data_IF_343846162603
#
_entry.id   IF_343846162603
#
_cell.length_a   1.000
_cell.length_b   1.000
_cell.length_c   1.000
_cell.angle_alpha   90.00
_cell.angle_beta   90.00
_cell.angle_gamma   90.00
#
_symmetry.space_group_name_H-M   'P 1'
#
loop_
_entity.id
_entity.type
_entity.pdbx_description
1 polymer ?
#
# COMPACT_ATOMS: atom_id res chain seq x y z
N UNK A 1 -29.73 -11.03 65.49
CA UNK A 1 -28.68 -10.51 66.05
C UNK A 1 -27.23 -10.70 65.71
N UNK A 2 -26.84 -9.70 66.23
CA UNK A 2 -25.08 -9.56 65.75
C UNK A 2 -24.14 -10.17 64.36
N UNK A 3 -23.64 -8.82 63.93
CA UNK A 3 -22.58 -7.98 63.95
C UNK A 3 -20.98 -8.98 63.85
N UNK A 4 -20.53 -8.19 62.63
CA UNK A 4 -19.07 -8.14 62.15
C UNK A 4 -18.52 -9.36 61.88
N UNK A 5 -17.58 -9.38 60.56
CA UNK A 5 -16.53 -9.19 60.81
C UNK A 5 -16.27 -8.28 59.36
N UNK A 6 -15.17 -7.07 59.02
CA UNK A 6 -14.73 -6.55 57.94
C UNK A 6 -13.61 -7.49 58.10
N UNK A 7 -13.13 -7.71 56.92
CA UNK A 7 -11.56 -7.99 56.44
C UNK A 7 -11.56 -6.64 55.00
N UNK A 8 -11.09 -5.99 55.21
CA UNK A 8 -10.27 -5.22 54.01
C UNK A 8 -8.46 -5.83 53.66
N UNK A 9 -8.56 -6.04 52.75
CA UNK A 9 -6.68 -6.44 52.63
C UNK A 9 -6.69 -5.38 51.02
N UNK A 10 -6.09 -4.30 51.56
CA UNK A 10 -6.02 -3.63 50.76
C UNK A 10 -4.31 -3.48 50.74
N UNK A 11 -3.63 -3.85 49.86
CA UNK A 11 -1.72 -4.07 49.72
C UNK A 11 -1.85 -3.05 48.55
N UNK A 12 -0.90 -1.68 49.04
CA UNK A 12 -0.16 -0.83 47.88
C UNK A 12 1.23 -1.29 47.43
N UNK A 13 1.54 -0.72 46.40
CA UNK A 13 1.98 -1.05 45.54
C UNK A 13 3.48 -1.22 45.92
N UNK A 14 4.92 -1.96 46.04
CA UNK A 14 5.55 -1.56 45.52
C UNK A 14 6.63 -2.80 44.18
N UNK A 15 6.33 -1.82 43.03
CA UNK A 15 6.84 -2.35 42.36
C UNK A 15 8.55 -1.82 42.61
N UNK A 16 9.91 -2.16 42.56
CA UNK A 16 10.93 -1.22 42.34
C UNK A 16 11.22 -1.60 40.79
N UNK A 17 11.01 -1.00 39.93
CA UNK A 17 11.49 -0.75 38.44
C UNK A 17 12.71 -0.57 38.61
N UNK A 18 13.81 -1.94 38.65
CA UNK A 18 15.16 -1.85 38.63
C UNK A 18 15.75 -1.23 37.62
N UNK A 19 16.30 0.10 37.71
CA UNK A 19 16.63 0.95 36.60
C UNK A 19 18.28 0.93 37.36
N UNK A 20 18.93 -0.10 36.41
CA UNK A 20 20.29 -0.82 36.22
C UNK A 20 20.31 -1.34 35.10
N UNK A 21 21.27 -0.48 34.35
CA UNK A 21 22.10 -0.70 32.80
C UNK A 21 20.74 0.28 31.69
N UNK A 22 20.73 1.13 32.29
CA UNK A 22 21.03 2.61 31.00
C UNK A 22 22.28 2.55 30.86
N UNK A 23 22.57 1.56 29.49
CA UNK A 23 24.13 1.78 29.13
C UNK A 23 24.21 3.28 28.84
N UNK A 24 25.03 4.02 29.39
CA UNK A 24 25.57 5.52 28.83
C UNK A 24 26.85 5.11 27.41
N UNK A 25 25.76 5.44 26.55
CA UNK A 25 26.54 5.49 25.49
C UNK A 25 28.03 6.58 25.56
N UNK A 26 29.14 6.16 25.59
CA UNK A 26 30.47 6.61 25.60
C UNK A 26 30.56 8.42 24.96
N UNK A 27 30.13 9.13 25.34
CA UNK A 27 30.90 10.57 24.71
C UNK A 27 31.00 10.32 23.51
N UNK A 28 29.91 10.54 22.67
CA UNK A 28 29.65 11.74 21.29
C UNK A 28 30.50 12.81 21.95
N UNK A 29 31.33 13.72 21.18
CA UNK A 29 31.80 15.53 21.51
C UNK A 29 30.29 15.86 21.43
N UNK A 30 30.27 17.23 21.44
CA UNK A 30 29.33 18.34 22.39
C UNK A 30 28.85 18.75 20.55
N UNK A 31 28.89 17.98 19.94
CA UNK A 31 27.91 18.46 18.14
C UNK A 31 26.48 18.24 18.64
N UNK A 32 25.82 19.11 17.93
CA UNK A 32 24.73 19.65 18.27
C UNK A 32 23.98 18.39 17.31
N UNK A 33 23.16 17.47 17.43
CA UNK A 33 22.69 16.69 16.95
C UNK A 33 21.82 17.37 15.76
N UNK A 34 21.93 16.99 14.57
CA UNK A 34 21.91 18.20 13.33
C UNK A 34 20.79 16.61 12.97
N UNK A 35 19.64 16.79 12.81
CA UNK A 35 18.83 15.37 11.83
C UNK A 35 19.05 15.46 10.72
N UNK A 36 19.32 14.35 10.17
CA UNK A 36 19.50 14.21 8.63
C UNK A 36 18.73 14.47 7.92
N UNK A 37 18.57 15.61 7.42
CA UNK A 37 17.19 15.84 6.22
C UNK A 37 17.54 15.79 5.32
N UNK A 38 17.02 14.72 4.99
CA UNK A 38 17.39 14.27 3.63
C UNK A 38 15.80 15.04 2.55
N UNK A 39 16.53 15.74 1.67
CA UNK A 39 16.22 16.91 0.69
C UNK A 39 15.53 16.23 -0.41
N UNK A 40 15.78 14.86 -0.65
CA UNK A 40 15.28 14.33 -1.50
C UNK A 40 14.01 13.91 -1.62
N UNK A 41 12.94 13.29 -2.84
CA UNK A 41 11.36 12.97 -2.90
C UNK A 41 12.00 11.55 -2.58
N UNK A 42 11.34 10.79 -1.29
CA UNK A 42 11.03 9.56 -1.20
C UNK A 42 10.84 8.59 -2.36
N UNK A 43 11.20 7.10 -1.44
CA UNK A 43 10.80 5.92 -3.01
C UNK A 43 9.47 5.72 -2.87
N UNK A 44 9.35 5.11 -4.02
CA UNK A 44 8.04 4.92 -3.95
C UNK A 44 7.23 3.64 -2.40
N UNK A 45 7.87 2.87 -2.50
CA UNK A 45 8.24 2.08 -0.75
C UNK A 45 8.04 3.12 0.35
N UNK A 46 8.88 3.64 0.53
CA UNK A 46 8.70 5.43 2.12
C UNK A 46 7.31 5.22 1.41
N UNK A 47 6.67 5.72 0.12
CA UNK A 47 5.52 6.69 0.15
C UNK A 47 4.61 5.45 0.45
N UNK A 48 4.58 4.25 0.11
CA UNK A 48 3.83 3.24 0.14
C UNK A 48 3.60 2.72 1.52
N UNK A 49 4.34 3.03 2.35
CA UNK A 49 4.53 2.74 3.83
C UNK A 49 3.41 3.96 4.79
N UNK A 50 4.03 5.01 4.16
CA UNK A 50 3.01 6.32 4.96
C UNK A 50 1.61 6.42 4.87
N UNK A 51 1.48 6.11 3.47
CA UNK A 51 0.02 6.41 2.90
C UNK A 51 -1.19 5.21 3.62
N UNK A 52 -1.64 5.53 4.89
CA UNK A 52 -2.83 5.02 5.46
C UNK A 52 -3.58 4.68 4.30
N UNK A 53 -4.05 5.28 3.74
CA UNK A 53 -5.26 4.93 2.70
C UNK A 53 -5.05 3.72 1.91
N UNK A 54 -3.79 3.69 1.65
CA UNK A 54 -3.40 2.65 0.63
C UNK A 54 -2.71 1.06 1.32
N UNK A 55 -2.84 1.21 2.48
CA UNK A 55 -2.10 0.16 3.33
C UNK A 55 -2.72 -1.15 3.16
N UNK A 56 -3.68 -1.63 2.52
CA UNK A 56 -4.38 -2.84 2.62
C UNK A 56 -3.90 -3.26 1.00
N UNK A 57 -3.67 -2.32 -0.40
CA UNK A 57 -2.65 -2.66 -1.42
C UNK A 57 -1.54 -2.75 -0.86
N UNK A 58 -1.00 -1.49 -0.38
CA UNK A 58 0.54 -2.56 0.31
C UNK A 58 0.86 -3.25 0.83
N UNK A 59 0.20 -3.54 1.62
CA UNK A 59 -0.11 -5.32 2.30
C UNK A 59 0.13 -6.37 1.33
N UNK A 60 -0.59 -6.46 0.41
CA UNK A 60 -0.52 -7.55 -0.61
C UNK A 60 0.50 -7.22 -1.42
N UNK A 61 1.32 -6.00 -1.98
CA UNK A 61 2.20 -5.98 -3.06
C UNK A 61 3.70 -6.00 -2.05
N UNK A 62 3.73 -5.83 -1.00
CA UNK A 62 5.15 -5.91 -0.41
C UNK A 62 5.50 -7.57 -0.40
N UNK A 63 4.25 -8.37 -0.12
CA UNK A 63 4.85 -10.26 0.12
C UNK A 63 5.17 -10.70 -1.21
N UNK A 64 5.18 -9.74 -2.19
CA UNK A 64 5.79 -10.24 -3.58
C UNK A 64 6.73 -9.98 -4.00
N UNK A 65 7.47 -10.56 -5.07
CA UNK A 65 8.97 -10.00 -5.33
C UNK A 65 9.02 -8.90 -6.09
N UNK A 66 7.97 -8.00 -6.57
CA UNK A 66 7.37 -7.21 -7.18
C UNK A 66 7.89 -5.81 -6.23
N UNK A 67 7.54 -6.25 -5.45
CA UNK A 67 7.88 -4.84 -4.13
C UNK A 67 9.45 -4.40 -4.49
N UNK A 68 9.99 -5.35 -4.67
CA UNK A 68 11.44 -4.58 -5.17
C UNK A 68 11.79 -3.62 -6.05
N UNK A 69 10.30 -3.13 -7.33
CA UNK A 69 10.38 -2.23 -8.15
C UNK A 69 10.29 -1.23 -7.35
N UNK A 70 9.64 -1.11 -5.83
CA UNK A 70 9.10 0.63 -5.33
C UNK A 70 10.44 0.57 -4.42
N UNK A 71 11.31 -0.12 -3.98
CA UNK A 71 12.68 0.74 -3.81
C UNK A 71 14.02 0.44 -4.36
N UNK A 72 13.77 0.06 -5.84
CA UNK A 72 14.72 0.51 -6.92
C UNK A 72 14.49 1.49 -7.34
N UNK A 73 15.60 2.55 -7.04
CA UNK A 73 15.71 3.80 -7.70
C UNK A 73 15.69 4.29 -8.96
N UNK A 74 16.00 3.18 -10.00
CA UNK A 74 16.13 3.12 -11.55
C UNK A 74 14.88 2.78 -12.06
N UNK A 75 14.03 2.29 -11.32
CA UNK A 75 12.19 1.47 -11.60
C UNK A 75 11.63 2.14 -12.51
N UNK A 76 11.97 3.73 -12.51
CA UNK A 76 10.62 4.71 -13.29
C UNK A 76 9.35 4.49 -13.37
N UNK A 77 8.91 3.65 -12.72
CA UNK A 77 7.08 3.16 -12.74
C UNK A 77 6.15 3.94 -12.15
N UNK A 78 5.15 3.99 -12.82
CA UNK A 78 3.55 4.18 -12.68
C UNK A 78 2.91 3.48 -11.17
N UNK A 79 2.36 3.64 -10.59
CA UNK A 79 1.70 3.36 -9.44
C UNK A 79 0.31 3.11 -9.12
N UNK A 80 -0.49 2.70 -9.62
CA UNK A 80 -2.20 3.21 -9.35
C UNK A 80 -2.62 2.12 -8.13
N UNK A 81 -2.65 3.08 -7.04
CA UNK A 81 -3.27 2.35 -5.84
C UNK A 81 -4.47 2.74 -5.16
N UNK A 82 -5.33 1.49 -5.66
CA UNK A 82 -6.92 1.65 -4.84
C UNK A 82 -6.59 1.99 -3.31
N UNK A 83 -7.36 2.60 -3.02
CA UNK A 83 -7.67 2.79 -1.72
C UNK A 83 -8.39 1.81 -0.78
N UNK A 84 -8.09 1.65 0.37
CA UNK A 84 -8.51 0.94 1.05
C UNK A 84 -10.17 0.58 1.30
N UNK A 85 -10.69 1.61 0.83
CA UNK A 85 -12.36 1.81 0.62
C UNK A 85 -12.64 0.65 -0.94
N UNK A 86 -11.94 1.30 -1.29
CA UNK A 86 -11.89 0.63 -3.44
C UNK A 86 -11.86 -1.18 -3.41
N UNK A 87 -10.60 -1.36 -2.63
CA UNK A 87 -10.76 -3.08 -2.04
C UNK A 87 -11.61 -3.29 -1.01
N UNK A 88 -11.94 -2.93 -0.09
CA UNK A 88 -12.92 -3.26 0.54
C UNK A 88 -14.02 -3.26 -0.25
N UNK A 89 -14.59 -2.71 -1.06
CA UNK A 89 -15.92 -2.64 -2.32
C UNK A 89 -15.80 -3.66 -3.09
N UNK A 90 -14.39 -4.58 -3.00
CA UNK A 90 -14.64 -5.30 -4.45
C UNK A 90 -15.07 -6.60 -4.22
N UNK A 91 -16.08 -7.26 -4.84
CA UNK A 91 -17.33 -8.47 -4.66
C UNK A 91 -16.02 -9.46 -4.18
N UNK A 92 -14.88 -9.64 -4.53
CA UNK A 92 -13.83 -10.68 -4.40
C UNK A 92 -12.35 -9.81 -4.02
N UNK A 93 -12.07 -10.90 -3.55
CA UNK A 93 -11.06 -9.94 -2.55
C UNK A 93 -9.09 -10.46 -3.68
N UNK A 94 -8.79 -10.02 -3.50
CA UNK A 94 -7.24 -10.17 -4.53
C UNK A 94 -7.13 -11.39 -4.90
N UNK A 95 -6.97 -11.99 -3.00
CA UNK A 95 -6.45 -13.61 -3.02
C UNK A 95 -7.24 -14.66 -3.48
N UNK A 96 -8.71 -14.68 -3.11
CA UNK A 96 -9.37 -15.31 -3.53
C UNK A 96 -9.83 -15.34 -5.34
N UNK A 97 -10.30 -16.98 -5.85
CA UNK A 97 -9.94 -17.10 -7.35
C UNK A 97 -11.10 -16.86 -7.91
N UNK A 98 -10.66 -16.52 -9.24
CA UNK A 98 -11.27 -16.38 -10.27
C UNK A 98 -12.59 -17.34 -10.36
N UNK A 99 -12.03 -18.31 -10.71
CA UNK A 99 -12.65 -19.66 -10.93
C UNK A 99 -12.82 -20.40 -9.50
N UNK A 100 -14.44 -20.59 -9.53
CA UNK A 100 -14.63 -22.14 -8.03
C UNK A 100 -13.83 -23.35 -9.03
N UNK A 101 -13.14 -24.00 -7.81
CA UNK A 101 -12.80 -25.06 -7.81
C UNK A 101 -14.10 -26.14 -8.01
N UNK A 102 -13.80 -26.55 -9.66
CA UNK A 102 -15.38 -27.23 -9.74
C UNK A 102 -15.32 -28.79 -8.78
N UNK A 103 -16.53 -29.14 -8.09
CA UNK A 103 -17.28 -30.40 -7.83
C UNK A 103 -15.74 -30.91 -6.74
N UNK A 104 -15.56 -30.27 -5.57
CA UNK A 104 -15.18 -30.94 -4.65
C UNK A 104 -13.88 -31.27 -4.43
N UNK A 105 -12.99 -31.10 -5.23
CA UNK A 105 -11.70 -30.52 -5.25
C UNK A 105 -11.09 -30.28 -4.30
N UNK A 106 -10.49 -31.00 -3.19
CA UNK A 106 -9.73 -30.60 -2.25
C UNK A 106 -8.44 -30.01 -1.96
N UNK A 107 -7.67 -29.02 -2.13
CA UNK A 107 -6.44 -28.77 -2.27
C UNK A 107 -5.83 -28.86 -1.07
N UNK A 108 -4.29 -29.09 -0.84
CA UNK A 108 -3.08 -28.76 0.12
C UNK A 108 -3.48 -27.50 0.64
N UNK A 109 -3.34 -26.88 1.75
CA UNK A 109 -2.85 -25.55 2.73
C UNK A 109 -1.56 -25.35 1.73
N UNK A 110 -0.47 -25.40 1.08
CA UNK A 110 0.26 -25.31 0.64
C UNK A 110 -0.08 -24.77 -1.35
N UNK A 111 -0.65 -25.63 -1.49
CA UNK A 111 -1.51 -25.63 -2.88
C UNK A 111 -2.38 -24.35 -2.81
N UNK A 112 -3.18 -23.99 -1.81
CA UNK A 112 -3.93 -23.04 -1.44
C UNK A 112 -3.43 -21.66 -1.45
N UNK A 113 -2.12 -21.53 -0.87
CA UNK A 113 -1.13 -20.48 -0.39
C UNK A 113 -0.29 -20.09 -2.24
N UNK A 114 -0.31 -21.36 -2.31
CA UNK A 114 0.45 -20.59 -4.02
C UNK A 114 -0.15 -20.37 -4.64
N UNK A 115 -1.46 -20.52 -5.08
CA UNK A 115 -2.46 -19.48 -6.04
C UNK A 115 -2.69 -18.68 -5.89
N UNK A 116 -3.53 -18.59 -4.13
CA UNK A 116 -3.28 -17.30 -3.31
C UNK A 116 -2.22 -16.12 -3.86
N UNK A 117 -1.31 -16.53 -3.58
CA UNK A 117 -0.08 -15.65 -3.95
C UNK A 117 -0.24 -15.44 -5.33
N UNK A 118 -0.39 -16.43 -5.59
CA UNK A 118 -0.25 -16.39 -7.48
C UNK A 118 -1.51 -14.97 -8.06
N UNK A 119 -2.73 -14.98 -7.73
CA UNK A 119 -3.93 -13.99 -7.86
C UNK A 119 -3.36 -12.89 -6.93
N UNK A 120 -3.09 -12.59 -5.68
CA UNK A 120 -2.45 -11.27 -5.18
C UNK A 120 -1.14 -10.74 -6.57
N UNK A 121 -0.39 -11.72 -7.01
CA UNK A 121 0.78 -11.31 -8.01
C UNK A 121 0.38 -10.93 -9.24
N UNK A 122 -1.44 -11.25 -9.72
CA UNK A 122 -1.86 -11.17 -10.67
C UNK A 122 -2.52 -9.84 -10.82
N UNK A 123 -3.08 -9.83 -9.25
CA UNK A 123 -3.73 -8.10 -9.65
C UNK A 123 -2.78 -6.99 -9.08
N UNK A 124 -2.03 -7.09 -8.70
CA UNK A 124 -1.00 -6.15 -8.22
C UNK A 124 -0.41 -6.10 -9.15
N UNK A 125 0.29 -6.71 -10.31
CA UNK A 125 0.74 -6.52 -11.48
C UNK A 125 -0.21 -5.33 -12.47
N UNK A 126 -1.39 -5.98 -12.80
CA UNK A 126 -2.23 -4.88 -13.33
C UNK A 126 -2.07 -3.58 -12.83
N UNK A 127 -1.75 -2.92 -11.65
CA UNK A 127 -1.70 -1.81 -10.58
C UNK A 127 -0.55 -0.99 -11.11
N UNK A 128 0.48 -1.30 -11.86
CA UNK A 128 1.88 -1.15 -12.02
C UNK A 128 2.07 -0.97 -13.36
N UNK A 129 2.16 0.40 -14.18
CA UNK A 129 2.34 0.46 -15.52
C UNK A 129 4.08 0.62 -14.90
N UNK A 130 5.20 -0.15 -16.10
CA UNK A 130 6.26 0.08 -15.96
C UNK A 130 6.89 1.21 -16.74
N UNK A 131 6.36 2.28 -16.77
CA UNK A 131 7.03 3.83 -17.12
C UNK A 131 6.43 5.23 -16.36
N UNK A 132 6.95 5.58 -15.90
CA UNK A 132 6.80 7.47 -15.41
C UNK A 132 7.44 8.52 -16.16
N UNK A 133 7.51 9.19 -16.01
CA UNK A 133 5.84 10.17 -15.89
C UNK A 133 5.23 9.22 -17.26
N UNK A 134 3.83 9.20 -16.88
CA UNK A 134 2.81 8.91 -18.15
C UNK A 134 2.22 10.21 -18.33
N UNK A 135 1.43 10.72 -19.09
CA UNK A 135 0.92 11.96 -19.77
C UNK A 135 -0.80 11.44 -19.60
N UNK A 136 -1.69 12.62 -18.72
CA UNK A 136 -2.72 12.14 -18.72
C UNK A 136 -3.71 13.23 -18.92
N UNK A 137 -3.22 14.11 -19.75
CA UNK A 137 -3.87 15.19 -20.46
C UNK A 137 -4.51 14.93 -21.86
N UNK A 138 -4.35 13.53 -22.09
CA UNK A 138 -5.23 13.20 -23.40
C UNK A 138 -5.31 11.80 -23.37
N UNK A 139 -6.14 11.35 -24.09
CA UNK A 139 -6.68 9.72 -23.79
C UNK A 139 -5.18 8.83 -24.40
N UNK A 140 -5.38 7.68 -24.02
CA UNK A 140 -3.87 7.19 -23.95
C UNK A 140 -4.44 5.47 -23.18
N UNK A 141 -3.21 4.82 -23.49
CA UNK A 141 -3.76 3.58 -23.22
C UNK A 141 -2.13 3.32 -22.71
N UNK A 142 -2.11 2.17 -21.56
CA UNK A 142 -1.00 2.18 -21.23
C UNK A 142 -0.78 0.79 -20.51
N UNK A 143 0.42 -0.12 -21.38
CA UNK A 143 0.82 -1.75 -20.95
C UNK A 143 0.92 -1.67 -19.15
N UNK A 144 0.64 -2.64 -18.29
CA UNK A 144 0.79 -3.10 -17.22
C UNK A 144 1.89 -4.12 -16.76
N UNK A 145 2.10 -4.57 -15.78
CA UNK A 145 3.00 -5.14 -15.86
C UNK A 145 2.59 -6.50 -15.73
N UNK A 146 0.71 -6.65 -15.48
CA UNK A 146 -0.11 -7.97 -16.21
C UNK A 146 0.34 -8.07 -17.65
N UNK A 147 0.72 -8.96 -17.98
CA UNK A 147 1.10 -9.62 -19.64
C UNK A 147 0.03 -9.02 -20.19
N UNK A 148 -0.32 -8.81 -21.31
CA UNK A 148 -1.40 -8.79 -22.04
C UNK A 148 -3.15 -7.98 -20.93
N UNK A 149 -2.52 -7.07 -19.89
CA UNK A 149 -3.23 -6.20 -19.33
C UNK A 149 -3.19 -4.60 -19.88
N UNK A 150 -3.43 -3.98 -20.63
CA UNK A 150 -3.34 -2.87 -20.48
C UNK A 150 -4.83 -1.71 -19.65
N UNK A 151 -4.25 -0.50 -19.41
CA UNK A 151 -5.46 0.21 -18.45
C UNK A 151 -5.30 1.64 -19.32
N UNK A 152 -6.75 2.20 -19.70
CA UNK A 152 -6.94 3.17 -20.47
C UNK A 152 -7.14 4.40 -19.46
N UNK A 153 -6.81 5.42 -19.55
CA UNK A 153 -7.23 6.81 -19.45
C UNK A 153 -7.96 8.08 -20.50
N UNK A 154 -8.93 8.39 -19.76
CA UNK A 154 -9.79 8.96 -20.58
C UNK A 154 -10.13 10.44 -19.65
N UNK A 155 -9.67 11.97 -20.85
CA UNK A 155 -9.66 12.98 -20.51
C UNK A 155 -11.43 13.51 -19.94
N UNK A 156 -11.94 13.80 -18.79
CA UNK A 156 -13.00 14.23 -18.19
C UNK A 156 -13.29 15.85 -18.17
N UNK A 157 -14.70 16.53 -18.97
CA UNK A 157 -14.43 17.55 -18.74
C UNK A 157 -14.50 17.87 -17.39
N UNK A 158 -13.40 18.97 -17.23
CA UNK A 158 -13.02 19.54 -16.14
C UNK A 158 -12.22 20.71 -15.90
N UNK A 159 -11.84 21.68 -14.92
CA UNK A 159 -11.31 22.92 -14.93
C UNK A 159 -9.65 22.65 -15.31
N UNK A 160 -9.31 23.54 -16.50
CA UNK A 160 -8.02 23.06 -17.02
C UNK A 160 -6.59 23.58 -16.76
N UNK A 161 -7.19 24.83 -14.94
CA UNK A 161 -6.50 25.04 -14.43
C UNK A 161 -5.75 24.26 -13.32
N UNK A 162 -6.53 23.03 -13.37
CA UNK A 162 -6.08 22.27 -11.98
C UNK A 162 -5.29 21.03 -12.81
N UNK A 163 -4.43 19.87 -11.90
CA UNK A 163 -3.41 19.19 -12.26
C UNK A 163 -4.12 17.89 -13.04
N UNK A 164 -3.60 17.91 -14.52
CA UNK A 164 -3.93 16.80 -15.52
C UNK A 164 -4.95 15.34 -14.81
N UNK A 165 -4.28 14.83 -13.46
CA UNK A 165 -4.63 14.08 -12.99
C UNK A 165 -6.00 13.92 -12.49
N UNK A 166 -6.36 15.68 -12.23
CA UNK A 166 -7.72 15.51 -11.48
C UNK A 166 -9.18 15.17 -12.85
N UNK A 167 -8.36 15.41 -13.81
CA UNK A 167 -9.58 15.34 -15.04
C UNK A 167 -9.45 14.09 -15.66
N UNK A 168 -8.39 12.88 -14.90
CA UNK A 168 -8.26 12.00 -15.65
C UNK A 168 -9.25 10.66 -15.35
N UNK A 169 -9.89 9.80 -15.83
CA UNK A 169 -10.42 8.50 -15.34
C UNK A 169 -10.19 7.40 -16.21
N UNK A 170 -9.46 6.80 -15.10
CA UNK A 170 -9.35 5.14 -15.36
C UNK A 170 -10.28 4.25 -15.73
N UNK A 171 -10.39 3.46 -16.77
CA UNK A 171 -11.18 2.50 -17.43
C UNK A 171 -12.66 3.33 -17.26
N UNK A 172 -12.40 4.21 -18.11
CA UNK A 172 -13.69 5.29 -18.05
C UNK A 172 -14.56 5.94 -16.75
N UNK A 173 -13.86 4.65 -15.14
CA UNK A 173 -15.16 4.99 -14.11
C UNK A 173 -14.46 5.53 -12.85
N UNK A 174 -12.80 4.96 -12.96
CA UNK A 174 -12.22 4.80 -11.61
C UNK A 174 -11.37 6.55 -11.96
N UNK A 175 -11.83 7.23 -10.77
CA UNK A 175 -10.56 8.73 -10.38
C UNK A 175 -9.76 8.25 -9.67
N UNK A 176 -8.72 9.76 -10.43
CA UNK A 176 -7.81 9.67 -9.63
C UNK A 176 -8.09 10.57 -8.38
N UNK A 177 -7.49 10.18 -7.30
CA UNK A 177 -8.42 11.21 -6.29
C UNK A 177 -6.80 12.04 -5.40
N UNK A 178 -5.65 11.19 -5.78
CA UNK A 178 -4.09 11.81 -5.21
C UNK A 178 -3.18 11.35 -6.02
N UNK A 179 -2.34 12.26 -5.82
CA UNK A 179 -0.94 11.74 -6.62
C UNK A 179 0.07 12.62 -5.72
N UNK A 180 1.01 11.37 -5.78
CA UNK A 180 2.38 11.91 -5.08
C UNK A 180 3.68 11.65 -6.23
N UNK A 181 4.54 12.58 -6.07
CA UNK A 181 5.70 11.83 -6.91
C UNK A 181 6.86 11.03 -5.79
N UNK A 182 7.03 10.41 -6.05
CA UNK A 182 8.63 9.67 -5.77
C UNK A 182 9.87 10.11 -6.77
N UNK A 183 10.66 9.52 -6.43
CA UNK A 183 12.32 9.76 -6.75
C UNK A 183 11.98 8.88 -8.01
N UNK A 184 11.56 8.03 -7.78
CA UNK A 184 11.54 6.35 -8.48
C UNK A 184 10.75 6.37 -9.53
N UNK A 185 9.57 7.06 -9.71
CA UNK A 185 8.37 7.00 -10.42
C UNK A 185 7.26 8.16 -9.72
N UNK A 186 6.04 7.46 -9.63
CA UNK A 186 4.31 8.66 -9.54
C UNK A 186 3.43 7.39 -9.01
N UNK A 187 3.07 8.06 -7.80
CA UNK A 187 1.57 6.85 -7.14
C UNK A 187 0.54 7.48 -7.61
N UNK A 188 -0.14 7.27 -7.85
CA UNK A 188 -1.89 7.68 -7.64
C UNK A 188 -2.98 6.49 -6.96
N UNK A 189 -3.63 7.68 -6.31
CA UNK A 189 -4.23 6.61 -5.12
C UNK A 189 -5.83 7.16 -6.18
N UNK A 190 -6.18 6.04 -6.39
CA UNK A 190 -7.66 5.54 -6.79
C UNK A 190 -9.00 5.75 -5.73
N UNK A 191 -10.67 5.42 -6.37
CA UNK A 191 -11.30 5.85 -5.75
C UNK A 191 -11.97 4.65 -5.84
N UNK A 192 -11.60 3.72 -6.65
CA UNK A 192 -11.77 2.36 -7.71
C UNK A 192 -10.64 1.30 -7.37
N UNK A 193 -10.20 0.21 -8.68
CA UNK A 193 -9.55 -0.99 -8.79
C UNK A 193 -9.56 -0.89 -10.35
N UNK A 194 -8.41 -1.39 -10.49
CA UNK A 194 -7.84 -1.74 -12.21
C UNK A 194 -8.82 -3.02 -11.99
N UNK A 195 -9.66 -3.65 -13.02
CA UNK A 195 -10.79 -4.38 -13.47
C UNK A 195 -9.83 -5.37 -14.24
N UNK A 196 -10.11 -6.49 -13.68
CA UNK A 196 -9.23 -8.05 -14.36
C UNK A 196 -10.75 -8.82 -14.53
N UNK A 197 -10.25 -8.89 -16.17
CA UNK A 197 -11.48 -9.84 -17.20
C UNK A 197 -11.26 -10.48 -16.74
#
# INVERSE_FOLDING_TARGET
MRLHLLSLLVLPLFAAAHTEEQMVLPGAGKEPFEPVVYSGKPLLADLLTIESTASIFFSYARELEISQIFSDPNARSTVLVPTNKAIIALPRKPHEDSHPLDGGVVLSEAEFDAMSKKNVERWVSAHIIPKSPISLGTDGEYETLLSGKNVTFTVAKGDANKPEWTRALLDDSVRLIGMKEASNGVMYLLDGTVKLD
#
